data_IF_524330058539
#
_entry.id   IF_524330058539
#
_cell.length_a   1.000
_cell.length_b   1.000
_cell.length_c   1.000
_cell.angle_alpha   90.00
_cell.angle_beta   90.00
_cell.angle_gamma   90.00
#
_symmetry.space_group_name_H-M   'P 1'
#
loop_
_entity.id
_entity.type
_entity.pdbx_description
1 polymer ?
#
# COMPACT_ATOMS: atom_id res chain seq x y z
N UNK A 1 -14.32 16.34 -1.70
CA UNK A 1 -14.64 16.76 -0.28
C UNK A 1 -13.51 17.15 0.05
N UNK A 2 -13.43 18.31 1.20
CA UNK A 2 -12.49 18.73 2.39
C UNK A 2 -11.35 17.82 2.68
N UNK A 3 -10.46 18.17 2.96
CA UNK A 3 -9.00 17.58 3.21
C UNK A 3 -9.31 17.35 4.45
N UNK A 4 -9.39 16.27 5.43
CA UNK A 4 -9.00 16.49 7.28
C UNK A 4 -8.02 17.17 7.82
N UNK A 5 -8.45 17.63 8.62
CA UNK A 5 -7.78 18.79 9.35
C UNK A 5 -6.36 18.34 9.98
N UNK A 6 -5.20 18.75 9.80
CA UNK A 6 -3.84 18.44 10.51
C UNK A 6 -4.21 18.14 11.46
N UNK A 7 -3.36 16.49 12.05
CA UNK A 7 -3.36 15.82 13.28
C UNK A 7 -4.33 14.42 12.77
N UNK A 8 -5.16 14.81 12.34
CA UNK A 8 -5.94 13.83 11.67
C UNK A 8 -5.22 12.41 11.57
N UNK A 9 -6.16 11.39 12.02
CA UNK A 9 -5.31 9.60 11.97
C UNK A 9 -6.14 9.65 9.95
N UNK A 10 -4.99 9.26 9.45
CA UNK A 10 -5.67 8.90 8.13
C UNK A 10 -5.12 7.71 7.23
N UNK A 11 -5.58 6.92 6.85
CA UNK A 11 -5.12 5.91 5.98
C UNK A 11 -4.91 6.11 4.35
N UNK A 12 -3.84 5.59 4.04
CA UNK A 12 -3.15 5.80 2.46
C UNK A 12 -4.03 4.79 1.65
N UNK A 13 -4.57 4.76 0.97
CA UNK A 13 -5.51 4.19 -0.38
C UNK A 13 -4.82 3.85 -1.44
N UNK A 14 -4.05 2.69 -2.28
CA UNK A 14 -3.60 2.17 -3.19
C UNK A 14 -4.12 1.37 -3.98
N UNK A 15 -3.72 1.41 -5.40
CA UNK A 15 -4.28 0.34 -5.96
C UNK A 15 -2.95 -0.71 -5.81
N UNK A 16 -1.81 -0.69 -6.04
CA UNK A 16 -1.14 -1.59 -6.32
C UNK A 16 0.59 -1.49 -5.51
N UNK A 17 1.12 -2.03 -4.82
CA UNK A 17 2.23 -1.76 -3.99
C UNK A 17 3.01 -3.20 -4.67
N UNK A 18 4.37 -2.42 -4.87
CA UNK A 18 5.71 -3.01 -5.64
C UNK A 18 6.85 -3.06 -4.02
N UNK A 19 7.45 -2.28 -4.49
CA UNK A 19 8.58 -1.74 -3.23
C UNK A 19 8.05 -1.09 -2.22
N UNK A 20 7.20 -0.74 -2.32
CA UNK A 20 6.34 0.57 -1.49
C UNK A 20 6.94 2.08 -1.66
N UNK A 21 8.04 2.13 -2.99
CA UNK A 21 8.11 3.87 -3.25
C UNK A 21 7.43 4.91 -3.03
N UNK A 22 6.67 4.56 -4.20
CA UNK A 22 5.54 5.11 -4.36
C UNK A 22 4.36 5.52 -2.82
N UNK A 23 4.49 4.56 -2.39
CA UNK A 23 3.64 4.52 -0.86
C UNK A 23 4.42 5.28 -0.17
N UNK A 24 5.66 4.93 0.08
CA UNK A 24 6.36 5.91 1.47
C UNK A 24 6.38 7.28 0.87
N UNK A 25 6.72 8.00 -0.23
CA UNK A 25 6.83 8.94 -0.85
C UNK A 25 5.33 9.96 -0.57
N UNK A 26 4.25 9.22 -0.73
CA UNK A 26 2.42 9.80 -0.59
C UNK A 26 2.64 9.74 0.87
N UNK A 27 2.99 9.07 1.91
CA UNK A 27 3.28 9.20 3.46
C UNK A 27 3.96 10.20 3.60
N UNK A 28 5.24 10.11 3.18
CA UNK A 28 6.39 11.32 3.68
C UNK A 28 5.19 12.52 3.60
N UNK A 29 5.09 12.78 2.43
CA UNK A 29 4.23 13.99 2.39
C UNK A 29 3.16 14.11 3.19
N UNK A 30 2.32 13.30 3.30
CA UNK A 30 0.62 13.50 4.44
C UNK A 30 1.37 13.59 5.62
N UNK A 31 2.27 13.42 6.10
CA UNK A 31 3.11 13.79 6.97
C UNK A 31 3.78 14.64 7.46
N UNK A 32 4.60 15.44 6.28
CA UNK A 32 5.06 16.76 6.73
C UNK A 32 3.78 17.56 6.50
N UNK A 33 2.58 17.53 5.73
CA UNK A 33 1.28 18.60 6.07
C UNK A 33 0.46 18.29 7.48
N UNK A 34 0.98 17.27 8.12
CA UNK A 34 0.78 17.00 9.47
C UNK A 34 -0.39 16.05 10.03
N UNK A 35 -0.60 15.38 9.06
CA UNK A 35 -1.08 13.97 8.98
C UNK A 35 -0.63 12.94 9.66
N UNK A 36 -1.34 12.17 10.49
CA UNK A 36 -0.62 11.29 11.13
C UNK A 36 -1.17 9.76 10.36
N UNK A 37 0.01 8.76 10.15
CA UNK A 37 -0.52 7.64 9.17
C UNK A 37 -0.02 6.29 9.63
N UNK A 38 -0.58 5.29 10.02
CA UNK A 38 0.03 4.12 10.22
C UNK A 38 -0.64 2.93 9.75
N UNK A 39 -1.25 3.25 8.61
CA UNK A 39 -2.25 2.21 7.73
C UNK A 39 -2.03 2.65 6.29
N UNK A 40 -1.41 1.72 5.38
CA UNK A 40 -1.73 1.84 4.09
C UNK A 40 -2.51 0.73 3.58
N UNK A 41 -3.66 0.92 2.95
CA UNK A 41 -4.33 -0.39 2.20
C UNK A 41 -4.65 -0.44 0.81
N UNK A 42 -4.24 -1.68 -0.01
CA UNK A 42 -3.82 -1.54 -1.22
C UNK A 42 -4.58 -2.83 -1.79
N UNK A 43 -5.34 -2.55 -3.01
CA UNK A 43 -5.75 -3.60 -3.65
C UNK A 43 -5.19 -4.92 -3.64
N UNK A 44 -3.20 -4.79 -3.99
CA UNK A 44 -3.21 -5.45 -4.67
C UNK A 44 -1.63 -5.76 -3.90
N UNK A 45 -0.88 -6.49 -3.28
CA UNK A 45 0.74 -6.29 -2.67
C UNK A 45 1.22 -7.36 -3.56
N UNK A 46 2.15 -6.74 -4.39
CA UNK A 46 3.17 -7.39 -5.66
C UNK A 46 4.18 -8.01 -4.78
N UNK A 47 4.53 -8.20 -3.40
CA UNK A 47 5.50 -8.90 -2.45
C UNK A 47 6.77 -8.51 -3.36
N UNK A 48 7.18 -7.31 -3.34
CA UNK A 48 7.99 -7.04 -3.83
C UNK A 48 9.06 -5.72 -3.26
N UNK A 49 8.76 -6.00 -1.65
CA UNK A 49 9.61 -5.67 -0.48
C UNK A 49 8.71 -4.70 0.39
N UNK A 50 7.25 -4.32 -0.27
CA UNK A 50 6.69 -3.03 -0.18
C UNK A 50 6.33 -3.58 1.17
N UNK A 51 5.66 -4.32 1.98
CA UNK A 51 5.23 -4.79 3.47
C UNK A 51 6.67 -4.00 4.66
N UNK A 52 7.49 -4.76 4.16
CA UNK A 52 8.77 -4.58 4.70
C UNK A 52 9.23 -2.79 5.26
N UNK A 53 9.11 -2.63 3.83
CA UNK A 53 9.46 -1.24 3.62
C UNK A 53 8.62 -0.18 4.57
N UNK A 54 7.31 -0.39 4.67
CA UNK A 54 6.57 0.21 5.06
C UNK A 54 6.66 0.26 6.80
N UNK A 55 6.70 -1.17 6.62
CA UNK A 55 6.68 -1.47 7.85
C UNK A 55 8.36 -1.00 8.99
N UNK A 56 9.41 -0.54 8.19
CA UNK A 56 10.07 -0.16 8.30
C UNK A 56 10.12 2.04 9.14
N UNK A 57 8.89 2.29 8.42
CA UNK A 57 8.14 3.21 8.61
C UNK A 57 7.38 3.51 9.84
N UNK A 58 7.19 2.40 10.35
CA UNK A 58 6.44 2.18 11.71
C UNK A 58 4.43 2.31 10.90
N UNK A 59 4.74 1.29 9.37
CA UNK A 59 3.05 1.47 8.59
C UNK A 59 3.31 -0.22 8.87
N UNK A 60 1.72 -0.43 8.88
CA UNK A 60 0.97 -1.22 8.80
C UNK A 60 0.49 -1.84 6.71
N UNK A 61 1.08 -2.42 6.22
CA UNK A 61 0.47 -2.77 4.87
C UNK A 61 -0.68 -3.72 4.97
N UNK A 62 -1.77 -3.30 4.58
CA UNK A 62 -2.77 -4.09 4.47
C UNK A 62 -3.34 -4.27 2.94
N UNK A 63 -3.68 -5.59 2.25
CA UNK A 63 -3.87 -5.84 1.21
C UNK A 63 -4.78 -6.73 1.13
N UNK A 64 -5.82 -6.83 -0.15
CA UNK A 64 -6.89 -7.43 -0.69
C UNK A 64 -6.22 -8.70 -0.96
N UNK A 65 -5.19 -8.42 -2.12
CA UNK A 65 -4.67 -10.08 -2.41
C UNK A 65 -2.93 -9.46 -2.63
N UNK A 66 -2.56 -10.42 -2.05
CA UNK A 66 -1.49 -10.84 -2.65
C UNK A 66 -0.64 -11.38 -3.31
N UNK A 67 0.14 -10.84 -4.48
CA UNK A 67 0.94 -11.80 -5.39
C UNK A 67 2.27 -11.25 -6.11
N UNK A 68 3.08 -12.76 -5.46
CA UNK A 68 4.77 -11.94 -6.45
C UNK A 68 4.67 -12.09 -8.11
N UNK A 69 5.29 -11.94 -9.09
CA UNK A 69 5.09 -11.73 -9.97
C UNK A 69 5.06 -13.31 -10.59
N UNK A 70 5.62 -14.37 -10.02
CA UNK A 70 5.01 -15.57 -10.62
C UNK A 70 3.94 -16.33 -10.21
N UNK A 71 3.62 -15.53 -8.71
CA UNK A 71 1.97 -16.40 -8.45
C UNK A 71 1.24 -15.81 -9.05
N UNK A 72 1.34 -14.48 -9.11
CA UNK A 72 0.34 -13.53 -10.12
C UNK A 72 -0.38 -13.98 -11.83
N UNK A 73 1.12 -14.39 -12.33
CA UNK A 73 0.66 -14.70 -13.75
C UNK A 73 -0.09 -16.43 -12.94
N UNK A 74 -0.02 -17.21 -11.99
CA UNK A 74 -0.62 -18.18 -12.51
C UNK A 74 -1.62 -17.90 -12.13
N UNK A 75 -2.08 -17.05 -11.34
CA UNK A 75 -2.92 -17.20 -10.35
C UNK A 75 -4.21 -16.35 -11.56
N UNK A 76 -3.53 -15.27 -12.97
CA UNK A 76 -4.54 -15.19 -13.44
C UNK A 76 -4.91 -16.10 -14.73
N UNK A 77 -4.02 -17.07 -14.79
CA UNK A 77 -4.24 -18.27 -16.08
C UNK A 77 -5.40 -18.83 -15.73
N UNK A 78 -4.95 -19.36 -14.14
CA UNK A 78 -6.36 -19.97 -13.85
C UNK A 78 -7.52 -19.22 -13.57
N UNK A 79 -7.85 -17.90 -13.18
CA UNK A 79 -8.65 -17.21 -13.88
C UNK A 79 -9.70 -17.10 -14.87
N UNK A 80 -8.55 -17.17 -16.06
CA UNK A 80 -9.21 -17.56 -17.41
C UNK A 80 -9.52 -18.83 -17.85
N UNK A 81 -8.74 -19.34 -16.58
CA UNK A 81 -9.80 -20.72 -17.48
C UNK A 81 -11.15 -21.32 -16.69
N UNK A 82 -11.46 -20.75 -15.70
CA UNK A 82 -12.20 -21.09 -15.08
C UNK A 82 -13.77 -19.72 -15.55
#
# INVERSE_FOLDING_TARGET
GPLPEPGARITLLEDVVTSGGSALKAVKQLRVAGYQLERVVAIVDREEGGAAALAAEGLELKALYQLSAVSAQHQLSQAAQS
#
